data_IF_709056968293
#
_entry.id   IF_709056968293
#
_cell.length_a   1.000
_cell.length_b   1.000
_cell.length_c   1.000
_cell.angle_alpha   90.00
_cell.angle_beta   90.00
_cell.angle_gamma   90.00
#
_symmetry.space_group_name_H-M   'P 1'
#
loop_
_entity.id
_entity.type
_entity.pdbx_description
1 polymer ?
#
# COMPACT_ATOMS: atom_id res chain seq x y z
N UNK A 1 -5.70 -15.24 8.30
CA UNK A 1 -6.85 -13.99 9.31
C UNK A 1 -5.69 -13.74 10.09
N UNK A 2 -5.38 -14.15 11.14
CA UNK A 2 -4.52 -13.65 12.19
C UNK A 2 -3.71 -13.02 11.32
N UNK A 3 -2.75 -13.53 10.42
CA UNK A 3 -1.20 -12.53 10.41
C UNK A 3 -1.54 -11.54 9.70
N UNK A 4 -2.54 -11.25 9.16
CA UNK A 4 -3.16 -10.32 8.08
C UNK A 4 -4.18 -8.89 8.65
N UNK A 5 -4.52 -10.00 9.98
CA UNK A 5 -5.32 -8.95 10.78
C UNK A 5 -3.51 -8.06 11.57
N UNK A 6 -2.97 -8.48 12.44
CA UNK A 6 -1.73 -8.58 12.57
C UNK A 6 -1.07 -7.48 11.74
N UNK A 7 -0.71 -7.63 10.51
CA UNK A 7 -0.08 -6.66 9.57
C UNK A 7 -0.77 -5.41 9.33
N UNK A 8 -1.84 -5.16 9.09
CA UNK A 8 -2.97 -4.28 9.20
C UNK A 8 -2.64 -3.22 10.34
N UNK A 9 -2.86 -3.87 11.65
CA UNK A 9 -2.56 -3.62 13.32
C UNK A 9 -1.04 -2.86 13.13
N UNK A 10 -0.29 -3.24 12.66
CA UNK A 10 1.28 -3.03 12.24
C UNK A 10 1.39 -1.71 11.40
N UNK A 11 0.83 -1.78 10.11
CA UNK A 11 1.10 -1.01 9.07
C UNK A 11 -0.42 0.44 9.13
N UNK A 12 -1.28 -0.14 9.77
CA UNK A 12 -2.15 0.86 9.95
C UNK A 12 -2.00 2.38 10.25
N UNK A 13 -1.64 2.37 11.79
CA UNK A 13 -1.09 3.33 12.09
C UNK A 13 0.49 4.59 11.16
N UNK A 14 1.07 3.53 10.42
CA UNK A 14 2.18 4.12 9.57
C UNK A 14 1.19 4.99 8.23
N UNK A 15 0.46 4.01 7.83
CA UNK A 15 -0.22 4.60 6.57
C UNK A 15 -1.10 5.73 6.88
N UNK A 16 -1.86 5.64 8.05
CA UNK A 16 -2.58 6.97 8.81
C UNK A 16 -1.24 8.13 8.81
N UNK A 17 -0.68 7.99 9.55
CA UNK A 17 0.39 9.05 9.70
C UNK A 17 0.88 10.01 8.38
N UNK A 18 1.23 8.88 7.46
CA UNK A 18 1.92 9.21 6.35
C UNK A 18 0.76 9.83 5.71
N UNK A 19 -0.24 9.73 5.54
CA UNK A 19 -1.87 10.23 5.23
C UNK A 19 -1.79 11.74 5.29
N UNK A 20 -1.46 11.66 6.73
CA UNK A 20 -1.33 13.12 7.22
C UNK A 20 -0.61 13.71 6.76
N UNK A 21 0.57 13.47 6.68
CA UNK A 21 1.79 14.31 6.11
C UNK A 21 1.22 15.02 4.80
N UNK A 22 0.90 13.97 3.35
CA UNK A 22 0.22 13.95 2.68
C UNK A 22 -0.48 14.68 1.99
N UNK A 23 -1.93 14.22 2.34
CA UNK A 23 -3.22 14.58 1.95
C UNK A 23 -3.30 16.78 2.44
N UNK A 24 -3.91 16.73 1.62
CA UNK A 24 -4.45 18.45 1.63
C UNK A 24 -5.84 18.02 2.18
N UNK A 25 -6.84 18.55 3.31
CA UNK A 25 -7.84 18.59 3.66
C UNK A 25 -8.37 17.50 4.87
N UNK A 26 -9.15 17.86 5.30
CA UNK A 26 -9.88 17.24 6.59
C UNK A 26 -10.44 15.27 6.22
N UNK A 27 -10.21 14.81 7.06
CA UNK A 27 -10.74 13.43 6.89
C UNK A 27 -9.72 12.36 7.95
N UNK A 28 -8.65 12.43 7.85
CA UNK A 28 -7.67 11.47 8.18
C UNK A 28 -7.94 10.27 7.56
N UNK A 29 -6.64 9.05 7.55
CA UNK A 29 -7.64 7.97 7.07
C UNK A 29 -7.23 6.97 8.16
N UNK A 30 -8.55 6.29 7.69
CA UNK A 30 -8.47 4.71 8.50
C UNK A 30 -8.52 3.57 7.65
N UNK A 31 -7.20 2.54 8.58
CA UNK A 31 -7.18 1.24 8.09
C UNK A 31 -8.68 0.30 8.62
N UNK A 32 -9.01 -0.98 8.51
CA UNK A 32 -9.46 -1.89 8.51
C UNK A 32 -9.15 -2.99 7.85
N UNK A 33 -9.15 -4.31 8.43
CA UNK A 33 -9.19 -5.80 8.12
C UNK A 33 -10.39 -5.72 7.81
N UNK A 34 -11.15 -6.59 6.94
CA UNK A 34 -12.36 -6.53 6.54
C UNK A 34 -12.53 -8.37 6.19
N UNK A 35 -12.37 -9.17 7.05
CA UNK A 35 -12.50 -10.73 7.01
C UNK A 35 -14.13 -11.51 6.36
N UNK A 36 -13.84 -11.86 5.25
CA UNK A 36 -14.99 -12.88 4.93
C UNK A 36 -15.32 -13.92 5.53
N UNK A 37 -16.97 -13.37 6.16
CA UNK A 37 -17.30 -14.83 6.93
C UNK A 37 -16.91 -14.78 8.31
N UNK A 38 -16.18 -14.31 9.02
CA UNK A 38 -15.56 -14.04 10.20
C UNK A 38 -16.12 -13.05 11.06
N UNK A 39 -16.50 -12.89 12.13
CA UNK A 39 -16.97 -11.72 12.75
C UNK A 39 -15.98 -10.83 13.72
N UNK A 40 -16.28 -9.07 13.61
CA UNK A 40 -14.67 -8.72 14.23
C UNK A 40 -14.29 -9.36 15.52
N UNK A 41 -15.57 -9.38 16.50
CA UNK A 41 -15.62 -9.93 18.13
C UNK A 41 -14.77 -11.60 17.47
N UNK A 42 -14.81 -12.21 16.34
CA UNK A 42 -14.01 -13.73 16.57
C UNK A 42 -12.67 -13.13 16.27
N UNK A 43 -11.39 -12.10 16.50
CA UNK A 43 -10.79 -11.52 16.08
C UNK A 43 -9.90 -12.34 17.18
N UNK A 44 -10.05 -12.87 18.15
CA UNK A 44 -9.53 -12.73 19.62
C UNK A 44 -8.44 -13.83 19.76
N UNK A 45 -8.37 -14.30 18.43
CA UNK A 45 -7.04 -15.65 18.59
C UNK A 45 -7.21 -16.96 17.69
N UNK A 46 -6.15 -17.28 16.82
CA UNK A 46 -6.36 -18.30 16.07
C UNK A 46 -7.01 -19.60 16.19
N UNK A 47 -7.69 -19.85 17.07
CA UNK A 47 -8.69 -21.10 17.69
C UNK A 47 -10.03 -20.50 17.59
N UNK A 48 -9.65 -19.29 17.88
CA UNK A 48 -11.46 -18.71 17.64
C UNK A 48 -12.00 -18.15 16.45
N UNK A 49 -10.41 -18.01 15.68
CA UNK A 49 -11.26 -17.76 14.19
C UNK A 49 -11.11 -18.63 13.19
N UNK A 50 -10.61 -20.23 13.38
CA UNK A 50 -10.65 -21.56 12.76
C UNK A 50 -11.57 -21.65 13.02
N UNK A 51 -12.64 -21.37 14.64
CA UNK A 51 -14.12 -21.99 14.60
C UNK A 51 -14.85 -21.43 13.92
N UNK A 52 -14.69 -20.16 14.04
CA UNK A 52 -15.95 -19.01 13.10
C UNK A 52 -15.47 -19.12 11.80
N UNK A 53 -14.52 -19.65 11.46
CA UNK A 53 -14.42 -19.77 9.78
C UNK A 53 -14.82 -21.05 9.27
N UNK A 54 -15.13 -22.21 10.18
CA UNK A 54 -15.31 -23.52 10.20
C UNK A 54 -16.79 -23.28 10.36
N UNK A 55 -17.61 -23.01 10.87
CA UNK A 55 -18.55 -22.53 10.94
C UNK A 55 -19.06 -21.59 10.12
N UNK A 56 -18.63 -20.74 9.28
CA UNK A 56 -18.90 -19.88 8.17
C UNK A 56 -19.31 -20.64 7.00
N UNK A 57 -17.91 -21.50 6.52
CA UNK A 57 -17.77 -22.22 5.90
C UNK A 57 -18.64 -23.46 5.36
N UNK A 58 -19.17 -23.97 6.54
CA UNK A 58 -20.75 -24.96 6.72
C UNK A 58 -21.78 -23.91 6.27
N UNK A 59 -21.93 -22.68 6.88
CA UNK A 59 -23.22 -21.76 6.83
C UNK A 59 -23.20 -21.49 5.14
N UNK A 60 -22.33 -21.74 4.64
CA UNK A 60 -22.31 -21.02 2.77
C UNK A 60 -22.18 -22.29 2.14
N UNK A 61 -21.64 -23.28 2.32
CA UNK A 61 -22.02 -24.96 1.80
C UNK A 61 -23.08 -25.02 0.64
N UNK A 62 -24.00 -24.84 0.87
CA UNK A 62 -25.28 -25.49 0.12
C UNK A 62 -24.91 -23.77 -1.50
N UNK A 63 -24.70 -22.82 -1.55
CA UNK A 63 -24.79 -22.12 -1.73
C UNK A 63 -23.26 -21.66 -2.85
N UNK A 64 -22.24 -22.30 -1.98
CA UNK A 64 -21.11 -22.07 -2.76
C UNK A 64 -21.06 -23.31 -3.91
N UNK A 65 -21.81 -24.43 -3.59
CA UNK A 65 -21.92 -25.76 -4.18
C UNK A 65 -22.90 -25.65 -5.64
N UNK A 66 -23.74 -24.62 -5.33
CA UNK A 66 -24.72 -24.06 -6.43
C UNK A 66 -23.54 -22.97 -7.40
N UNK A 67 -22.50 -22.56 -6.90
CA UNK A 67 -22.24 -21.12 -7.00
C UNK A 67 -20.37 -21.66 -8.17
N UNK A 68 -20.22 -22.97 -7.72
CA UNK A 68 -18.79 -23.64 -8.18
C UNK A 68 -17.85 -23.27 -7.50
N UNK A 69 -17.83 -22.18 -6.28
CA UNK A 69 -16.68 -21.60 -5.73
C UNK A 69 -16.79 -21.72 -4.02
N UNK A 70 -15.82 -21.50 -3.46
CA UNK A 70 -16.09 -20.95 -1.97
C UNK A 70 -15.84 -19.76 -1.67
N UNK A 71 -16.83 -19.09 -1.36
CA UNK A 71 -17.03 -17.40 -0.93
C UNK A 71 -16.94 -17.16 0.56
N UNK A 72 -16.36 -17.49 1.20
CA UNK A 72 -15.88 -17.48 2.53
C UNK A 72 -14.07 -18.15 2.75
N UNK A 73 -13.16 -16.83 3.55
CA UNK A 73 -12.09 -17.48 3.14
C UNK A 73 -11.11 -16.19 3.22
N UNK A 74 -10.01 -16.35 3.32
CA UNK A 74 -8.91 -15.46 3.40
C UNK A 74 -8.57 -14.84 1.90
N UNK A 75 -9.18 -15.75 0.71
CA UNK A 75 -9.46 -15.42 -0.76
C UNK A 75 -10.05 -14.31 -0.59
N UNK A 76 -11.29 -14.00 0.09
CA UNK A 76 -12.76 -12.77 -0.37
C UNK A 76 -12.02 -11.83 1.02
N UNK A 77 -11.01 -12.09 2.26
CA UNK A 77 -11.02 -10.86 3.18
C UNK A 77 -11.03 -9.43 2.16
N UNK A 78 -10.86 -8.60 2.43
CA UNK A 78 -10.77 -7.07 2.40
C UNK A 78 -10.07 -6.08 3.15
N UNK A 79 -9.30 -5.00 2.65
CA UNK A 79 -8.43 -4.15 3.50
C UNK A 79 -9.60 -2.55 3.65
N UNK A 80 -10.46 -2.48 4.26
CA UNK A 80 -11.59 -1.01 4.32
C UNK A 80 -10.32 0.14 4.56
N UNK A 81 -10.04 0.74 3.40
CA UNK A 81 -9.67 2.49 3.59
C UNK A 81 -10.63 3.18 3.41
N UNK A 82 -10.75 3.99 4.56
CA UNK A 82 -11.49 5.13 5.27
C UNK A 82 -11.83 6.24 5.18
N UNK A 83 -11.63 7.28 4.50
CA UNK A 83 -11.64 9.17 4.79
C UNK A 83 -13.09 9.15 5.41
N UNK A 84 -13.05 10.06 6.59
CA UNK A 84 -13.70 10.58 7.30
C UNK A 84 -15.27 9.66 7.51
N UNK A 85 -14.62 8.74 7.95
CA UNK A 85 -15.45 7.23 8.17
C UNK A 85 -16.29 7.14 7.03
N UNK A 86 -15.92 7.20 5.49
CA UNK A 86 -16.15 6.73 4.62
C UNK A 86 -15.19 5.96 3.33
N UNK A 87 -15.95 5.07 2.83
CA UNK A 87 -15.21 4.26 1.80
C UNK A 87 -14.59 5.10 0.92
N UNK A 88 -13.10 4.95 1.31
CA UNK A 88 -12.48 5.83 0.16
C UNK A 88 -12.60 5.30 -1.33
N UNK A 89 -12.64 4.41 -1.80
CA UNK A 89 -12.73 4.21 -2.97
C UNK A 89 -14.37 4.51 -3.80
N UNK A 90 -15.01 4.87 -2.96
CA UNK A 90 -16.89 5.64 -3.22
C UNK A 90 -16.39 7.01 -3.52
N UNK A 91 -15.98 7.42 -1.95
CA UNK A 91 -16.13 8.58 -1.71
C UNK A 91 -14.82 9.80 -1.77
N UNK A 92 -13.35 9.09 -2.04
CA UNK A 92 -12.39 9.98 -1.84
C UNK A 92 -12.03 10.95 -3.55
N UNK A 93 -11.50 12.20 -3.39
CA UNK A 93 -11.29 12.57 -4.73
C UNK A 93 -10.13 11.94 -5.39
N UNK A 94 -9.73 12.01 -6.72
CA UNK A 94 -8.81 11.40 -7.50
C UNK A 94 -7.48 11.67 -6.22
N UNK A 95 -6.97 13.17 -6.22
CA UNK A 95 -6.18 13.35 -5.27
C UNK A 95 -6.09 12.72 -4.15
N UNK A 96 -6.88 12.29 -3.09
CA UNK A 96 -7.29 11.50 -2.07
C UNK A 96 -6.81 10.49 -2.27
N UNK A 97 -7.42 9.75 -3.29
CA UNK A 97 -6.67 8.56 -3.51
C UNK A 97 -5.84 7.94 -3.73
N UNK A 98 -4.85 9.06 -4.53
CA UNK A 98 -3.47 9.06 -4.75
C UNK A 98 -2.60 9.41 -3.49
N UNK A 99 -3.18 10.32 -2.15
CA UNK A 99 -2.14 10.12 -1.50
C UNK A 99 -2.72 8.88 -0.06
N UNK A 100 -3.55 8.49 -0.46
CA UNK A 100 -3.94 6.96 0.09
C UNK A 100 -2.99 6.04 -0.17
N UNK A 101 -2.72 5.86 -1.43
CA UNK A 101 -1.77 4.98 -2.20
C UNK A 101 -0.03 5.02 -2.30
N UNK A 102 -0.18 6.73 -1.66
CA UNK A 102 1.45 7.04 -1.58
C UNK A 102 1.65 6.74 0.00
N UNK A 103 0.67 6.64 0.77
CA UNK A 103 0.59 6.59 2.49
C UNK A 103 0.87 5.04 2.88
N UNK A 104 -0.15 4.37 1.87
CA UNK A 104 0.32 2.65 2.47
C UNK A 104 1.68 2.64 1.12
N UNK A 105 2.27 2.89 0.26
CA UNK A 105 3.99 2.44 0.23
C UNK A 105 4.97 3.24 0.71
N UNK A 106 4.63 4.43 2.03
CA UNK A 106 5.79 4.63 2.82
C UNK A 106 5.13 4.00 3.67
N UNK A 107 4.02 3.11 4.24
CA UNK A 107 4.03 2.49 5.42
C UNK A 107 4.45 1.11 5.42
N UNK A 108 4.52 0.48 4.03
CA UNK A 108 4.97 -1.21 3.17
C UNK A 108 6.91 -1.00 3.49
N UNK A 109 7.15 0.20 3.40
CA UNK A 109 8.78 0.57 3.16
C UNK A 109 9.07 0.62 4.57
N UNK A 110 8.57 1.43 5.81
CA UNK A 110 8.75 1.34 7.49
C UNK A 110 8.58 0.06 7.72
N UNK A 111 7.53 -0.32 6.81
CA UNK A 111 7.13 -2.04 7.90
C UNK A 111 8.52 -2.96 7.66
N UNK A 112 8.86 -2.87 6.29
CA UNK A 112 10.02 -3.81 5.85
C UNK A 112 11.26 -3.33 6.41
N UNK A 113 11.62 -2.12 6.59
CA UNK A 113 12.58 -1.79 7.72
C UNK A 113 12.47 -2.37 8.67
N UNK A 114 11.40 -1.72 9.76
CA UNK A 114 10.89 -2.71 10.78
C UNK A 114 11.63 -4.01 10.72
N UNK A 115 11.10 -4.95 10.39
CA UNK A 115 10.96 -6.46 10.03
C UNK A 115 12.35 -6.93 9.40
N UNK A 116 12.83 -6.13 8.56
CA UNK A 116 14.48 -6.43 8.10
C UNK A 116 15.69 -5.99 9.35
N UNK A 117 15.58 -5.15 10.14
CA UNK A 117 16.51 -4.53 10.85
C UNK A 117 17.54 -3.31 9.76
N UNK A 118 17.07 -3.77 8.92
CA UNK A 118 17.78 -3.09 7.93
C UNK A 118 17.02 -2.11 6.68
N UNK A 119 17.53 -0.79 6.02
CA UNK A 119 16.84 0.13 4.85
C UNK A 119 16.66 -1.37 3.75
N UNK A 120 15.61 -1.78 3.39
CA UNK A 120 15.29 -2.14 2.13
C UNK A 120 15.77 -1.77 0.93
N UNK A 121 16.47 -2.39 -0.28
CA UNK A 121 16.07 -2.07 -1.66
C UNK A 121 14.81 -2.17 -2.23
N UNK A 122 14.53 -0.43 -2.55
CA UNK A 122 13.47 0.05 -3.45
C UNK A 122 13.60 0.11 -4.60
N UNK A 123 12.64 -0.72 -5.34
CA UNK A 123 12.27 -0.62 -7.16
C UNK A 123 11.20 0.21 -7.08
N UNK A 124 10.94 0.83 -7.94
CA UNK A 124 9.93 1.75 -8.65
C UNK A 124 9.80 2.10 -9.91
N UNK A 125 8.82 1.69 -10.46
CA UNK A 125 8.97 1.22 -11.67
C UNK A 125 7.62 2.40 -12.25
N UNK A 126 8.47 3.28 -13.55
CA UNK A 126 7.48 4.00 -14.16
C UNK A 126 6.73 5.15 -13.52
N UNK A 127 7.59 6.01 -12.04
CA UNK A 127 7.21 6.69 -11.48
C UNK A 127 5.76 7.96 -11.85
N UNK A 128 6.47 8.33 -13.06
CA UNK A 128 5.70 9.03 -13.97
C UNK A 128 4.65 8.99 -14.22
N UNK A 129 3.56 8.25 -14.57
CA UNK A 129 2.21 7.44 -14.43
C UNK A 129 1.60 6.86 -13.88
N UNK A 130 1.95 7.19 -12.50
CA UNK A 130 1.35 7.09 -11.25
C UNK A 130 1.17 7.98 -10.26
N UNK A 131 1.68 9.34 -10.61
CA UNK A 131 2.03 10.31 -9.13
C UNK A 131 1.61 11.69 -10.12
N UNK A 132 1.13 12.74 -9.61
CA UNK A 132 1.46 14.07 -9.87
C UNK A 132 2.57 14.66 -9.56
N UNK A 133 2.87 15.68 -10.07
CA UNK A 133 3.86 16.44 -9.62
C UNK A 133 4.48 16.45 -8.28
N UNK A 134 3.39 17.08 -7.46
CA UNK A 134 3.29 17.63 -6.29
C UNK A 134 3.42 16.56 -5.39
N UNK A 135 3.09 15.07 -5.69
CA UNK A 135 3.38 13.97 -4.67
C UNK A 135 4.29 12.93 -5.19
N UNK A 136 4.61 13.19 -6.33
CA UNK A 136 6.36 12.78 -6.76
C UNK A 136 7.36 13.41 -5.92
N UNK A 137 7.43 14.86 -5.93
CA UNK A 137 7.95 15.90 -4.92
C UNK A 137 7.69 15.25 -3.74
N UNK A 138 6.87 14.90 -2.69
CA UNK A 138 6.52 14.49 -1.61
C UNK A 138 7.30 13.19 -1.92
N UNK A 139 6.99 12.10 -2.62
CA UNK A 139 7.55 10.91 -2.40
C UNK A 139 8.72 10.56 -2.44
N UNK A 140 9.61 11.78 -3.51
CA UNK A 140 11.06 11.60 -3.53
C UNK A 140 11.97 12.78 -2.13
N UNK A 141 11.33 13.63 -1.80
CA UNK A 141 11.46 14.11 -0.62
C UNK A 141 12.01 12.94 0.62
N UNK A 142 10.78 11.93 0.70
CA UNK A 142 10.82 11.14 1.49
C UNK A 142 11.63 9.92 1.47
N UNK A 143 12.34 9.78 0.12
CA UNK A 143 12.92 8.98 -0.15
C UNK A 143 14.83 9.01 0.13
N UNK A 144 14.63 10.87 -0.02
CA UNK A 144 15.72 11.41 -0.17
C UNK A 144 16.05 11.34 1.25
N UNK A 145 15.24 11.33 2.85
CA UNK A 145 15.71 11.51 4.14
C UNK A 145 15.90 10.28 4.52
N UNK A 146 15.54 8.93 3.66
CA UNK A 146 15.18 7.55 4.44
C UNK A 146 16.30 6.67 4.72
N UNK A 147 17.45 6.67 4.26
CA UNK A 147 18.44 6.62 3.62
C UNK A 147 18.86 5.02 3.36
N UNK A 148 17.45 5.18 1.68
CA UNK A 148 17.26 3.98 0.98
C UNK A 148 18.15 4.12 -0.35
N UNK A 149 18.39 2.99 -0.48
CA UNK A 149 18.99 2.58 -2.08
C UNK A 149 17.82 2.44 -2.82
N UNK A 150 17.20 3.42 -3.84
CA UNK A 150 16.45 3.38 -5.00
C UNK A 150 16.61 2.98 -6.21
N UNK A 151 16.45 1.76 -7.02
CA UNK A 151 16.15 1.77 -8.27
C UNK A 151 14.87 2.77 -9.05
N UNK A 152 14.69 3.76 -9.80
CA UNK A 152 13.53 3.94 -10.06
C UNK A 152 13.72 4.32 -11.62
N UNK A 153 12.34 3.68 -12.82
CA UNK A 153 12.36 4.46 -14.26
C UNK A 153 11.05 5.34 -14.35
N UNK A 154 11.48 5.89 -15.15
CA UNK A 154 10.60 6.87 -15.43
C UNK A 154 10.91 7.84 -16.96
N UNK A 155 10.11 8.34 -17.92
CA UNK A 155 9.90 8.42 -19.12
C UNK A 155 10.34 10.36 -18.87
N UNK A 156 10.28 10.57 -17.83
CA UNK A 156 10.40 12.25 -17.74
C UNK A 156 11.29 12.84 -16.44
N UNK A 157 12.79 12.69 -17.22
CA UNK A 157 13.82 13.09 -15.95
C UNK A 157 13.81 13.94 -14.53
N UNK A 158 12.69 15.25 -15.21
CA UNK A 158 12.11 16.41 -14.56
C UNK A 158 11.85 16.04 -13.30
N UNK A 159 11.18 15.08 -13.22
CA UNK A 159 10.48 14.82 -11.78
C UNK A 159 11.26 14.14 -11.19
N UNK A 160 12.37 13.31 -11.01
CA UNK A 160 13.54 12.93 -10.69
C UNK A 160 14.72 13.73 -10.67
N UNK A 161 14.73 14.25 -11.36
CA UNK A 161 16.31 14.78 -11.00
C UNK A 161 16.10 16.22 -10.02
N UNK A 162 15.28 16.87 -9.67
CA UNK A 162 14.99 18.11 -8.53
C UNK A 162 15.16 17.04 -7.04
N UNK A 163 15.02 15.80 -7.22
CA UNK A 163 14.89 14.84 -6.27
C UNK A 163 15.89 13.81 -6.03
N UNK A 164 16.75 13.54 -6.87
CA UNK A 164 17.76 12.69 -7.04
C UNK A 164 19.14 13.70 -6.43
N UNK A 165 19.85 13.61 -5.48
CA UNK A 165 20.69 14.08 -4.82
C UNK A 165 21.61 14.05 -5.53
N UNK A 166 22.61 14.95 -4.82
CA UNK A 166 24.10 14.62 -6.18
C UNK A 166 24.66 13.16 -6.04
N UNK A 167 24.31 12.00 -5.32
CA UNK A 167 24.82 10.86 -5.80
C UNK A 167 24.08 10.07 -6.67
N UNK A 168 22.90 10.55 -7.04
CA UNK A 168 22.19 9.96 -8.04
C UNK A 168 22.71 9.69 -9.34
N UNK A 169 22.17 8.76 -9.69
CA UNK A 169 22.47 8.42 -11.13
C UNK A 169 22.04 8.02 -12.36
N UNK A 170 21.84 9.01 -13.33
CA UNK A 170 21.05 9.22 -14.53
C UNK A 170 21.54 7.94 -15.46
N UNK A 171 20.37 7.15 -16.18
CA UNK A 171 20.67 6.22 -17.34
C UNK A 171 19.70 6.53 -18.34
N UNK A 172 20.42 6.91 -19.32
CA UNK A 172 19.65 6.32 -20.49
C UNK A 172 18.97 4.73 -20.59
N UNK A 173 18.41 4.44 -21.12
CA UNK A 173 17.96 2.80 -21.53
C UNK A 173 16.96 3.16 -22.66
N UNK A 174 17.99 3.14 -24.30
CA UNK A 174 17.66 2.08 -25.67
C UNK A 174 17.95 1.21 -26.09
N UNK A 175 16.84 0.69 -26.52
CA UNK A 175 16.79 -1.11 -27.40
C UNK A 175 17.83 -2.17 -26.26
N UNK A 176 17.25 -1.76 -24.98
CA UNK A 176 17.80 -2.82 -24.29
C UNK A 176 19.52 -2.43 -23.76
N UNK A 177 19.91 -1.51 -24.41
CA UNK A 177 21.55 -1.09 -23.39
C UNK A 177 20.97 0.32 -22.58
N UNK A 178 21.76 0.44 -21.53
CA UNK A 178 22.10 1.45 -20.78
C UNK A 178 23.02 2.46 -21.16
N UNK A 179 23.24 3.57 -21.00
CA UNK A 179 23.76 4.37 -21.09
C UNK A 179 23.65 6.30 -20.89
N UNK A 180 24.49 6.84 -21.19
CA UNK A 180 24.14 7.98 -20.72
C UNK A 180 22.49 8.85 -21.18
N UNK A 181 22.03 9.70 -20.59
CA UNK A 181 21.22 10.00 -21.31
C UNK A 181 21.05 11.08 -22.40
N UNK A 182 20.36 10.49 -23.67
CA UNK A 182 20.22 11.11 -24.76
C UNK A 182 20.25 13.11 -24.22
N UNK A 183 20.71 13.89 -24.95
CA UNK A 183 20.84 15.32 -24.34
C UNK A 183 20.10 16.00 -25.15
#
# INVERSE_FOLDING_TARGET
MARRLALVAEMGPRAEGSFEAIAVGDGGLQTRYAPSGVGPEALGGEPQIAGELLAALRRRAPRDQERGFTSVGPHADDLELLLGGRPARSFASQGQQRAVVLALKIAEIENLRASLGRPPLLLLDDVSSELDPARNAHLMEYLRASNLQVFLTTTDERLVRQAAGEDARLLGVERGVFGPLPG
#
